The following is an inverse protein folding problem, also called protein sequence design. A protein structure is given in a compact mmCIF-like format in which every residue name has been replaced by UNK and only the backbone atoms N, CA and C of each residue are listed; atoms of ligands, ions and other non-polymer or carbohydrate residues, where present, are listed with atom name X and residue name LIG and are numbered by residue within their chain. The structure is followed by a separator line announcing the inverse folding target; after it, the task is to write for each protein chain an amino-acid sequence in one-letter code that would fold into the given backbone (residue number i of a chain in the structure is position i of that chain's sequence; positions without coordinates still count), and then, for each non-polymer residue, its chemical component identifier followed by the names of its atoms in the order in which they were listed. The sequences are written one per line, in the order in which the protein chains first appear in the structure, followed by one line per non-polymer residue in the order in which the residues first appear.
data_IF_758397823915
#
_entry.id   IF_758397823915
#
_cell.length_a   1.000
_cell.length_b   1.000
_cell.length_c   1.000
_cell.angle_alpha   90.00
_cell.angle_beta   90.00
_cell.angle_gamma   90.00
#
_symmetry.space_group_name_H-M   'P 1'
#
loop_
_entity.id
_entity.type
_entity.pdbx_description
1 polymer ?
#
# COMPACT_ATOMS: atom_id res chain seq x y z
N UNK A 1 1.38 19.19 -8.59
CA UNK A 1 0.06 18.17 -9.13
C UNK A 1 0.84 17.00 -9.10
N UNK A 2 2.05 16.51 -9.52
CA UNK A 2 2.18 15.15 -10.04
C UNK A 2 2.09 14.33 -8.76
N UNK A 3 2.67 14.67 -7.58
CA UNK A 3 2.90 14.08 -6.48
C UNK A 3 1.48 13.54 -5.74
N UNK A 4 0.69 14.27 -5.66
CA UNK A 4 -0.86 14.43 -5.71
C UNK A 4 -1.36 13.12 -6.76
N UNK A 5 -1.30 13.31 -7.65
CA UNK A 5 -1.63 12.21 -9.27
C UNK A 5 -0.92 10.91 -8.23
N UNK A 6 0.76 10.64 -8.19
CA UNK A 6 0.95 9.48 -8.09
C UNK A 6 0.50 9.19 -6.50
N UNK A 7 0.18 9.50 -5.49
CA UNK A 7 -0.40 9.71 -4.33
C UNK A 7 -1.87 8.77 -4.78
N UNK A 8 -2.76 9.59 -5.37
CA UNK A 8 -4.01 8.96 -5.87
C UNK A 8 -4.12 7.43 -6.46
N UNK A 9 -2.96 7.39 -7.36
CA UNK A 9 -2.65 6.19 -8.20
C UNK A 9 -2.46 4.63 -6.69
N UNK A 10 -1.03 5.42 -6.03
CA UNK A 10 -0.50 4.45 -5.44
C UNK A 10 -2.41 4.06 -4.08
N UNK A 11 -2.89 4.71 -3.59
CA UNK A 11 -4.15 4.42 -2.83
C UNK A 11 -4.92 3.70 -3.79
N UNK A 12 -5.10 4.31 -4.94
CA UNK A 12 -6.37 3.02 -5.47
C UNK A 12 -5.48 2.04 -5.91
N UNK A 13 -4.25 1.55 -5.87
CA UNK A 13 -3.55 0.34 -5.95
C UNK A 13 -3.57 -0.49 -4.67
N UNK A 14 -3.50 0.69 -3.90
CA UNK A 14 -3.12 0.22 -2.42
C UNK A 14 -4.78 -0.97 -1.80
N UNK A 15 -6.26 -0.18 -2.48
CA UNK A 15 -7.19 -0.39 -2.11
C UNK A 15 -7.22 -1.97 -2.58
N UNK A 16 -7.05 -2.42 -4.32
CA UNK A 16 -7.07 -3.44 -4.95
C UNK A 16 -6.09 -4.14 -3.87
N UNK A 17 -5.27 -3.95 -3.97
CA UNK A 17 -4.41 -5.21 -2.75
C UNK A 17 -5.14 -5.77 -1.24
N UNK A 18 -5.68 -4.84 -1.15
CA UNK A 18 -6.79 -4.79 0.50
C UNK A 18 -8.03 -5.65 -0.10
N UNK A 19 -8.32 -5.51 -1.25
CA UNK A 19 -9.38 -6.55 -1.57
C UNK A 19 -9.23 -7.78 -1.77
N UNK A 20 -7.79 -8.37 -2.49
CA UNK A 20 -7.34 -9.05 -2.83
C UNK A 20 -6.82 -10.15 -1.79
N UNK A 21 -6.30 -9.33 -0.93
CA UNK A 21 -5.80 -9.92 0.93
C UNK A 21 -7.30 -10.35 1.54
N UNK A 22 -8.50 -9.94 0.80
CA UNK A 22 -9.35 -10.17 1.98
C UNK A 22 -9.99 -11.23 1.22
N UNK A 23 -10.29 -11.45 -0.05
CA UNK A 23 -10.69 -12.70 -1.23
C UNK A 23 -9.93 -13.97 -0.43
N UNK A 24 -8.20 -13.39 -0.31
CA UNK A 24 -7.72 -14.39 -0.11
C UNK A 24 -8.00 -15.47 1.33
N UNK A 25 -8.34 -14.36 2.01
CA UNK A 25 -8.04 -14.65 3.82
C UNK A 25 -9.51 -14.81 3.69
N UNK A 26 -11.01 -14.87 2.80
CA UNK A 26 -12.37 -15.47 3.46
C UNK A 26 -12.39 -16.41 2.01
N UNK A 27 -11.87 -16.56 1.00
CA UNK A 27 -12.24 -17.58 0.40
C UNK A 27 -12.60 -19.16 0.51
N UNK A 28 -12.89 -20.50 0.60
CA UNK A 28 -13.18 -21.59 1.17
C UNK A 28 -12.80 -22.41 -0.19
N UNK A 29 -11.81 -21.91 -1.44
CA UNK A 29 -10.93 -22.62 -2.45
C UNK A 29 -10.12 -23.49 -1.89
N UNK A 30 -10.23 -24.89 -2.11
CA UNK A 30 -9.68 -26.14 -1.59
C UNK A 30 -7.76 -25.96 -2.44
N UNK A 31 -7.52 -25.30 -3.08
CA UNK A 31 -6.05 -24.84 -3.59
C UNK A 31 -6.05 -23.79 -2.88
N UNK A 32 -6.84 -22.65 -2.35
CA UNK A 32 -6.57 -21.51 -1.84
C UNK A 32 -5.78 -21.91 -0.55
N UNK A 33 -6.79 -22.58 0.58
CA UNK A 33 -6.68 -23.32 1.52
C UNK A 33 -5.05 -24.13 1.53
N UNK A 34 -4.90 -24.86 1.02
CA UNK A 34 -3.62 -25.86 1.06
C UNK A 34 -2.49 -24.60 1.67
N UNK A 35 -3.01 -23.72 0.12
CA UNK A 35 -1.47 -22.26 0.39
C UNK A 35 -1.56 -21.49 1.27
N UNK A 36 -2.69 -21.15 1.71
CA UNK A 36 -3.41 -19.99 2.40
C UNK A 36 -1.83 -19.32 3.62
N UNK A 37 -1.41 -20.32 4.26
CA UNK A 37 -0.10 -19.42 4.61
C UNK A 37 0.98 -18.44 4.10
N UNK A 38 1.23 -19.27 2.63
CA UNK A 38 1.79 -18.82 1.96
C UNK A 38 1.64 -17.55 0.88
N UNK A 39 0.22 -17.98 0.78
CA UNK A 39 -0.69 -16.44 0.06
C UNK A 39 -0.67 -15.29 1.48
N UNK A 40 -1.58 -15.26 1.95
CA UNK A 40 -1.25 -14.62 3.80
C UNK A 40 -0.10 -14.10 3.51
N UNK A 41 0.81 -14.46 3.45
CA UNK A 41 2.50 -14.08 3.87
C UNK A 41 2.75 -13.20 2.57
N UNK A 42 2.63 -13.88 1.73
CA UNK A 42 2.63 -12.32 0.23
C UNK A 42 2.06 -11.22 0.12
N UNK A 43 0.89 -11.97 -0.25
CA UNK A 43 -0.52 -10.72 0.07
C UNK A 43 0.15 -9.94 1.42
N UNK A 44 -0.14 -9.66 2.71
CA UNK A 44 0.45 -9.19 3.37
C UNK A 44 1.78 -8.76 3.19
N UNK A 45 2.98 -8.67 2.92
CA UNK A 45 4.37 -8.81 2.36
C UNK A 45 4.26 -7.55 1.29
N UNK A 46 3.18 -7.70 0.69
CA UNK A 46 2.77 -6.28 -0.22
C UNK A 46 2.38 -5.20 0.35
N UNK A 47 0.90 -5.79 0.66
CA UNK A 47 -0.05 -5.08 0.92
C UNK A 47 0.72 -3.58 2.43
N UNK A 48 1.34 -4.27 3.25
CA UNK A 48 1.85 -3.28 4.47
C UNK A 48 2.85 -2.37 3.63
N UNK A 49 4.27 -2.42 3.17
CA UNK A 49 4.81 -1.73 2.23
C UNK A 49 4.13 -0.04 1.35
N UNK A 50 3.31 -1.21 0.82
CA UNK A 50 2.31 0.09 -0.15
C UNK A 50 1.34 0.85 0.83
N UNK A 51 0.79 0.19 1.67
CA UNK A 51 0.05 1.27 2.81
C UNK A 51 1.10 2.00 3.21
N UNK A 52 2.49 1.69 3.60
CA UNK A 52 3.54 3.04 4.11
C UNK A 52 4.07 3.65 3.62
N UNK A 53 3.72 3.34 2.03
CA UNK A 53 3.98 4.11 0.98
C UNK A 53 3.16 5.38 0.07
N UNK A 54 2.20 4.75 0.62
CA UNK A 54 0.46 5.57 0.59
C UNK A 54 0.59 6.75 1.52
N UNK A 55 0.78 6.69 2.52
CA UNK A 55 0.82 7.55 3.59
C UNK A 55 2.08 8.27 3.52
N UNK A 56 2.94 7.83 3.44
CA UNK A 56 4.46 8.67 3.06
C UNK A 56 4.38 9.97 1.90
N UNK A 57 3.62 9.37 0.92
CA UNK A 57 2.86 9.83 0.04
C UNK A 57 1.91 11.47 0.36
N UNK A 58 1.38 11.16 1.35
CA UNK A 58 0.31 12.26 1.83
C UNK A 58 1.38 12.64 2.86
N UNK A 59 2.27 12.10 3.38
CA UNK A 59 3.20 13.38 4.36
C UNK A 59 3.26 14.76 3.44
N UNK A 60 2.65 16.04 4.44
CA UNK A 60 3.28 17.13 3.61
C UNK A 60 4.86 17.17 3.75
N UNK A 61 5.47 17.34 2.59
CA UNK A 61 7.29 17.94 2.72
C UNK A 61 6.82 18.98 3.65
N UNK A 62 7.89 18.85 4.52
CA UNK A 62 8.37 20.11 5.45
C UNK A 62 8.50 21.15 5.10
N UNK A 63 7.86 22.17 4.67
CA UNK A 63 8.71 23.50 4.39
C UNK A 63 9.87 23.49 5.22
N UNK A 64 11.10 23.17 3.65
CA UNK A 64 12.15 23.98 3.82
C UNK A 64 12.23 25.18 4.50
N UNK A 65 12.62 25.47 5.22
CA UNK A 65 13.02 26.99 5.46
C UNK A 65 13.85 27.53 5.00
N UNK A 66 13.71 28.78 3.82
CA UNK A 66 14.80 28.53 3.12
C UNK A 66 15.49 29.39 4.36
N UNK A 67 16.27 29.29 5.19
CA UNK A 67 17.05 29.78 6.24
C UNK A 67 18.39 28.90 5.72
N UNK A 68 18.91 30.29 4.24
CA UNK A 68 20.17 30.18 3.81
C UNK A 68 20.25 31.41 3.44
N UNK A 69 19.97 32.46 3.92
CA UNK A 69 20.61 33.55 4.25
C UNK A 69 21.52 33.66 5.11
N UNK A 70 22.55 33.65 4.41
CA UNK A 70 23.94 34.36 4.29
C UNK A 70 24.96 33.97 3.57
#
# INVERSE_FOLDING_TARGET
MLRKIIAVLVTIATLWAIKETVVIFTTTDADIVAKRSQLILASLSITIPLVIISLLLWRPKPKADNHEQR
#
